data_IF_196870411498
#
_entry.id   IF_196870411498
#
_cell.length_a   1.000
_cell.length_b   1.000
_cell.length_c   1.000
_cell.angle_alpha   90.00
_cell.angle_beta   90.00
_cell.angle_gamma   90.00
#
_symmetry.space_group_name_H-M   'P 1'
#
loop_
_entity.id
_entity.type
_entity.pdbx_description
1 polymer ?
#
# COMPACT_ATOMS: atom_id res chain seq x y z
N UNK A 1 16.31 -4.64 26.69
CA UNK A 1 15.53 -5.50 25.65
C UNK A 1 15.78 -7.16 26.43
N UNK A 2 15.02 -7.61 27.03
CA UNK A 2 15.19 -8.72 27.95
C UNK A 2 15.60 -9.78 26.91
N UNK A 3 15.85 -10.91 27.50
CA UNK A 3 16.83 -12.23 26.92
C UNK A 3 15.47 -13.50 25.90
N UNK A 4 14.22 -13.02 26.69
CA UNK A 4 13.22 -13.86 26.06
C UNK A 4 12.67 -12.80 24.92
N UNK A 5 12.98 -11.46 24.95
CA UNK A 5 12.85 -10.75 23.86
C UNK A 5 13.31 -10.66 23.09
N UNK A 6 14.64 -11.29 23.24
CA UNK A 6 15.76 -11.51 21.98
C UNK A 6 15.94 -12.57 21.36
N UNK A 7 15.29 -13.44 22.01
CA UNK A 7 15.45 -14.97 21.36
C UNK A 7 14.19 -14.77 20.79
N UNK A 8 12.76 -14.17 21.06
CA UNK A 8 11.38 -14.70 19.99
C UNK A 8 11.88 -13.32 19.07
N UNK A 9 12.28 -12.50 19.19
CA UNK A 9 12.73 -11.58 17.63
C UNK A 9 13.90 -12.61 16.46
N UNK A 10 14.45 -13.52 17.39
CA UNK A 10 15.02 -14.50 16.32
C UNK A 10 14.52 -15.14 15.75
N UNK A 11 13.60 -16.27 16.10
CA UNK A 11 12.20 -16.76 15.55
C UNK A 11 11.52 -16.36 14.89
N UNK A 12 11.06 -14.92 15.36
CA UNK A 12 10.46 -14.50 14.19
C UNK A 12 11.37 -13.90 12.94
N UNK A 13 12.50 -13.45 12.90
CA UNK A 13 13.43 -13.29 12.14
C UNK A 13 13.80 -14.39 11.14
N UNK A 14 14.16 -15.67 11.78
CA UNK A 14 14.70 -16.80 11.16
C UNK A 14 13.68 -17.65 10.09
N UNK A 15 11.99 -17.13 10.88
CA UNK A 15 10.92 -17.09 10.10
C UNK A 15 10.73 -16.43 8.59
N UNK A 16 11.57 -15.55 8.29
CA UNK A 16 11.31 -14.44 7.81
C UNK A 16 12.49 -14.61 6.38
N UNK A 17 12.66 -15.61 5.56
CA UNK A 17 14.01 -16.01 4.45
C UNK A 17 13.21 -14.81 3.44
N UNK A 18 13.95 -13.58 3.42
CA UNK A 18 13.96 -12.35 2.57
C UNK A 18 14.97 -12.85 1.03
N UNK A 19 13.92 -13.00 0.32
CA UNK A 19 14.15 -13.39 -1.20
C UNK A 19 14.21 -11.90 -1.93
N UNK A 20 14.94 -11.81 -3.27
CA UNK A 20 14.69 -11.05 -3.78
C UNK A 20 13.05 -10.98 -4.85
N UNK A 21 12.05 -10.02 -4.48
CA UNK A 21 10.77 -9.81 -4.90
C UNK A 21 10.83 -9.67 -6.28
N UNK A 22 10.39 -10.89 -7.25
CA UNK A 22 10.26 -10.03 -8.47
C UNK A 22 8.79 -9.52 -8.46
N UNK A 23 8.63 -8.44 -9.68
CA UNK A 23 7.54 -7.70 -9.88
C UNK A 23 5.95 -8.95 -9.71
N UNK A 24 6.24 -10.24 -10.44
CA UNK A 24 5.54 -10.94 -10.23
C UNK A 24 4.81 -11.53 -9.01
N UNK A 25 5.93 -11.53 -7.99
CA UNK A 25 5.37 -11.79 -6.50
C UNK A 25 4.75 -11.30 -6.00
N UNK A 26 5.52 -9.72 -6.18
CA UNK A 26 4.37 -8.51 -5.25
C UNK A 26 3.15 -8.43 -6.27
N UNK A 27 2.73 -8.48 -7.44
CA UNK A 27 1.69 -8.61 -7.86
C UNK A 27 0.44 -9.89 -7.38
N UNK A 28 0.83 -11.21 -7.79
CA UNK A 28 0.65 -12.36 -6.62
C UNK A 28 0.20 -11.69 -5.65
N UNK A 29 1.23 -11.38 -4.86
CA UNK A 29 0.13 -11.24 -3.05
C UNK A 29 -0.51 -9.52 -3.78
N UNK A 30 -0.80 -8.79 -4.34
CA UNK A 30 -2.09 -8.06 -4.77
C UNK A 30 -3.24 -8.65 -5.42
N UNK A 31 -3.04 -9.86 -6.17
CA UNK A 31 -4.05 -10.41 -6.81
C UNK A 31 -5.04 -11.42 -5.45
N UNK A 32 -3.62 -11.97 -4.47
CA UNK A 32 -4.42 -12.55 -3.58
C UNK A 32 -5.34 -11.62 -2.07
N UNK A 33 -4.32 -10.57 -2.22
CA UNK A 33 -5.45 -9.88 -1.24
C UNK A 33 -6.66 -9.18 -2.05
N UNK A 34 -6.82 -9.05 -3.40
CA UNK A 34 -8.14 -8.43 -3.89
C UNK A 34 -9.20 -10.12 -3.99
N UNK A 35 -8.62 -10.91 -3.87
CA UNK A 35 -9.17 -12.24 -3.60
C UNK A 35 -9.82 -12.29 -2.37
N UNK A 36 -8.93 -11.54 -1.24
CA UNK A 36 -9.20 -12.12 -0.13
C UNK A 36 -10.69 -10.65 0.07
N UNK A 37 -10.43 -9.45 -0.21
CA UNK A 37 -11.28 -8.86 -0.31
C UNK A 37 -12.33 -8.68 -1.03
N UNK A 38 -12.32 -9.66 -2.17
CA UNK A 38 -13.78 -9.65 -2.39
C UNK A 38 -14.77 -10.95 -1.45
N UNK A 39 -14.27 -12.02 -1.21
CA UNK A 39 -14.74 -12.83 0.00
C UNK A 39 -14.74 -12.26 1.28
N UNK A 40 -15.08 -10.83 1.26
CA UNK A 40 -15.16 -10.16 2.94
C UNK A 40 -16.11 -9.42 1.62
N UNK A 41 -16.44 -9.02 0.90
CA UNK A 41 -17.38 -7.77 0.69
C UNK A 41 -18.58 -8.40 -0.69
N UNK A 42 -19.55 -7.58 -0.44
CA UNK A 42 -21.01 -7.83 -1.20
C UNK A 42 -20.70 -8.08 -2.76
N UNK A 43 -19.05 -7.59 -3.38
CA UNK A 43 -19.17 -8.12 -4.80
C UNK A 43 -18.84 -9.18 -5.42
N UNK A 44 -19.26 -9.59 -6.48
CA UNK A 44 -19.03 -11.50 -6.75
C UNK A 44 -17.37 -11.27 -8.04
N UNK A 45 -17.06 -10.16 -7.87
CA UNK A 45 -15.67 -10.07 -8.55
C UNK A 45 -14.98 -8.57 -8.19
N UNK A 46 -13.76 -8.40 -8.22
CA UNK A 46 -12.58 -7.75 -8.12
C UNK A 46 -12.05 -7.01 -9.23
N UNK A 47 -12.13 -5.88 -9.82
CA UNK A 47 -11.31 -5.42 -11.24
C UNK A 47 -9.95 -4.63 -11.06
N UNK A 48 -8.96 -5.57 -11.14
CA UNK A 48 -7.72 -4.49 -11.11
C UNK A 48 -8.09 -4.32 -12.15
N UNK A 49 -6.80 -2.75 -12.02
CA UNK A 49 -6.68 -1.99 -13.21
C UNK A 49 -4.56 -1.77 -12.97
N UNK A 50 -3.74 -2.10 -14.31
CA UNK A 50 -2.96 -1.98 -14.21
C UNK A 50 -2.43 -1.41 -15.39
N UNK A 51 -1.09 -1.04 -15.65
CA UNK A 51 0.02 -0.80 -16.64
C UNK A 51 0.17 -2.21 -17.72
N UNK A 52 0.56 -2.13 -18.80
CA UNK A 52 0.86 -3.22 -19.51
C UNK A 52 2.07 -4.18 -19.60
N UNK A 53 2.30 -4.24 -17.93
CA UNK A 53 3.92 -4.69 -17.99
C UNK A 53 3.38 -5.92 -17.75
N UNK A 54 4.94 -6.91 -18.64
CA UNK A 54 4.51 -8.81 -19.20
C UNK A 54 4.10 -9.37 -17.92
N UNK A 55 4.69 -9.07 -16.76
CA UNK A 55 4.78 -10.27 -15.89
C UNK A 55 3.13 -10.10 -15.01
N UNK A 56 2.81 -8.87 -15.31
CA UNK A 56 0.96 -9.13 -14.75
C UNK A 56 0.32 -10.30 -15.59
N UNK A 57 0.43 -10.26 -16.96
CA UNK A 57 -0.50 -10.85 -17.85
C UNK A 57 -0.04 -12.33 -17.31
N UNK A 58 1.36 -12.35 -16.81
CA UNK A 58 1.66 -13.64 -16.39
C UNK A 58 0.90 -14.50 -15.01
N UNK A 59 0.44 -13.82 -14.30
CA UNK A 59 0.34 -13.75 -12.86
C UNK A 59 -1.12 -14.11 -13.20
N UNK A 60 -1.71 -13.26 -13.98
CA UNK A 60 -3.64 -13.73 -14.68
C UNK A 60 -3.59 -14.71 -15.30
N UNK A 61 -2.80 -15.33 -15.73
CA UNK A 61 -2.64 -16.58 -16.54
C UNK A 61 -2.31 -17.94 -15.69
N UNK A 62 -1.29 -17.24 -14.32
CA UNK A 62 -1.40 -18.44 -13.41
C UNK A 62 -2.59 -18.66 -12.54
N UNK A 63 -3.50 -18.43 -12.87
CA UNK A 63 -4.55 -18.23 -11.92
C UNK A 63 -5.69 -19.50 -12.00
N UNK A 64 -6.43 -20.04 -11.22
CA UNK A 64 -7.23 -20.85 -11.30
C UNK A 64 -8.63 -20.66 -11.93
N UNK A 65 -9.63 -21.40 -12.23
CA UNK A 65 -10.59 -21.20 -13.36
C UNK A 65 -11.82 -20.32 -11.55
N UNK A 66 -11.92 -20.74 -11.04
CA UNK A 66 -12.49 -19.76 -10.19
C UNK A 66 -11.98 -18.64 -9.80
N UNK A 67 -10.68 -18.67 -9.37
CA UNK A 67 -9.92 -17.04 -9.55
C UNK A 67 -10.17 -16.44 -10.75
N UNK A 68 -10.00 -16.95 -11.61
CA UNK A 68 -10.09 -16.03 -12.90
C UNK A 68 -11.55 -15.28 -12.89
N UNK A 69 -12.49 -16.58 -12.62
CA UNK A 69 -14.37 -15.20 -12.35
C UNK A 69 -14.39 -14.45 -11.43
N UNK A 70 -13.22 -14.22 -10.13
CA UNK A 70 -13.52 -13.33 -9.23
C UNK A 70 -12.86 -12.21 -9.18
N UNK A 71 -11.05 -12.29 -10.19
CA UNK A 71 -10.69 -11.37 -10.81
C UNK A 71 -10.65 -11.00 -11.88
N UNK A 72 -11.13 -9.85 -12.31
CA UNK A 72 -11.15 -8.82 -13.62
C UNK A 72 -9.84 -7.99 -13.55
N UNK A 73 -9.10 -8.29 -14.94
CA UNK A 73 -7.95 -7.59 -15.50
C UNK A 73 -8.22 -6.62 -16.06
N UNK A 74 -7.99 -5.23 -16.01
CA UNK A 74 -7.91 -4.17 -17.43
C UNK A 74 -6.40 -3.49 -17.25
N UNK A 75 -6.32 -3.48 -18.40
CA UNK A 75 -4.90 -3.19 -19.10
C UNK A 75 -4.74 -1.80 -19.50
N UNK A 76 -3.89 -1.15 -18.98
CA UNK A 76 -4.11 0.26 -19.47
C UNK A 76 -2.97 0.70 -19.97
N UNK A 77 -2.96 0.98 -21.55
CA UNK A 77 -0.97 1.77 -21.81
C UNK A 77 -0.50 2.74 -21.01
N UNK A 78 0.51 2.67 -20.34
CA UNK A 78 1.29 3.70 -20.10
C UNK A 78 1.56 5.28 -20.90
N UNK A 79 1.09 4.88 -21.83
CA UNK A 79 1.55 6.08 -23.35
C UNK A 79 0.58 7.16 -22.74
N UNK A 80 -0.79 6.20 -22.37
CA UNK A 80 -1.85 7.15 -22.60
C UNK A 80 -1.61 8.34 -21.36
N UNK A 81 -1.96 10.02 -21.56
CA UNK A 81 -2.27 11.11 -21.11
C UNK A 81 -2.55 10.81 -19.79
N UNK A 82 -1.58 10.89 -18.72
CA UNK A 82 -1.60 11.42 -17.03
C UNK A 82 -2.73 12.33 -16.95
N UNK A 83 -4.36 12.27 -16.93
CA UNK A 83 -4.84 13.23 -16.63
C UNK A 83 -6.08 12.41 -15.48
N UNK A 84 -7.14 13.17 -15.45
CA UNK A 84 -8.22 12.97 -14.71
C UNK A 84 -9.07 11.71 -15.09
N UNK A 85 -9.39 11.73 -16.39
CA UNK A 85 -10.19 10.56 -16.93
C UNK A 85 -8.73 9.23 -17.35
N UNK A 86 -7.41 9.46 -16.92
CA UNK A 86 -7.16 7.63 -17.13
C UNK A 86 -7.35 7.02 -16.23
N UNK A 87 -7.74 5.74 -16.27
CA UNK A 87 -8.44 4.86 -15.57
C UNK A 87 -7.50 4.70 -14.42
N UNK A 88 -6.13 4.81 -14.07
CA UNK A 88 -4.73 4.60 -13.52
C UNK A 88 -4.36 5.70 -12.93
N UNK A 89 -5.60 6.76 -12.83
CA UNK A 89 -5.54 8.60 -12.46
C UNK A 89 -4.85 8.16 -10.61
N UNK A 90 -5.51 7.35 -9.84
CA UNK A 90 -5.21 6.90 -8.50
C UNK A 90 -3.81 6.38 -8.31
N UNK A 91 -3.02 5.79 -8.93
CA UNK A 91 -1.97 5.10 -8.89
C UNK A 91 -1.35 6.42 -9.30
N UNK A 92 -1.11 7.42 -10.81
CA UNK A 92 -0.42 8.53 -11.12
C UNK A 92 -0.28 9.30 -9.95
N UNK A 93 -1.78 9.86 -9.61
CA UNK A 93 -1.69 10.95 -8.68
C UNK A 93 -1.09 10.25 -7.29
N UNK A 94 -1.31 9.24 -6.32
CA UNK A 94 -0.45 8.67 -5.47
C UNK A 94 1.23 8.75 -5.87
N UNK A 95 1.81 8.44 -6.68
CA UNK A 95 3.25 8.53 -6.92
C UNK A 95 3.61 9.75 -7.18
N UNK A 96 3.09 10.49 -8.21
CA UNK A 96 2.95 12.16 -7.95
C UNK A 96 3.26 12.96 -6.44
N UNK A 97 2.61 12.61 -5.74
CA UNK A 97 2.46 12.90 -4.42
C UNK A 97 3.68 12.49 -3.71
N UNK A 98 4.00 11.28 -3.70
CA UNK A 98 4.87 10.42 -2.97
C UNK A 98 6.68 11.42 -3.51
N UNK A 99 6.80 11.49 -4.69
CA UNK A 99 7.98 12.10 -5.47
C UNK A 99 7.21 13.81 -5.31
N UNK A 100 6.54 14.37 -4.74
CA UNK A 100 6.69 15.50 -4.33
C UNK A 100 6.67 15.85 -2.81
N UNK A 101 6.65 14.58 -1.87
CA UNK A 101 6.68 15.34 -0.26
C UNK A 101 7.75 14.24 -0.31
N UNK A 102 8.15 12.95 -0.50
CA UNK A 102 9.59 12.13 -0.47
C UNK A 102 10.85 12.60 -0.91
N UNK A 103 11.36 13.36 -0.85
CA UNK A 103 12.74 13.59 -1.74
C UNK A 103 13.25 12.22 -1.63
N UNK A 104 13.34 11.44 -1.04
CA UNK A 104 13.96 10.00 -1.65
C UNK A 104 13.61 9.52 -2.97
N UNK A 105 12.53 10.04 -3.31
CA UNK A 105 11.52 9.17 -4.51
C UNK A 105 11.91 10.36 -5.73
N UNK A 106 12.44 11.83 -5.62
CA UNK A 106 12.44 12.47 -6.56
C UNK A 106 13.53 12.28 -7.55
N UNK A 107 14.68 11.95 -7.27
CA UNK A 107 16.14 11.78 -8.13
C UNK A 107 16.75 10.58 -7.64
N UNK A 108 16.91 9.66 -8.55
CA UNK A 108 17.65 8.77 -8.48
C UNK A 108 18.91 8.67 -8.34
N UNK A 109 19.62 9.83 -8.35
CA UNK A 109 21.23 9.90 -8.54
C UNK A 109 21.35 10.97 -7.53
N UNK A 110 20.81 12.02 -7.08
CA UNK A 110 21.15 12.80 -5.72
C UNK A 110 20.72 12.45 -4.32
N UNK A 111 19.05 11.99 -4.60
CA UNK A 111 18.52 12.19 -3.48
C UNK A 111 18.03 10.73 -3.33
N UNK A 112 18.36 9.75 -3.38
CA UNK A 112 18.24 8.68 -3.07
C UNK A 112 18.18 7.60 -1.97
N UNK A 113 17.29 6.73 -1.38
CA UNK A 113 17.46 6.31 -0.16
C UNK A 113 18.86 5.46 -0.16
N UNK A 114 19.64 5.62 0.59
CA UNK A 114 21.24 4.66 0.71
C UNK A 114 20.16 3.03 0.92
N UNK A 115 19.16 2.94 2.18
CA UNK A 115 18.95 1.87 3.01
C UNK A 115 17.16 1.99 2.00
N UNK A 116 16.95 0.68 1.25
CA UNK A 116 15.77 0.58 1.08
C UNK A 116 14.38 0.22 2.24
N UNK A 117 15.26 -0.60 3.72
CA UNK A 117 14.16 -0.64 4.81
C UNK A 117 13.59 0.79 5.29
N UNK A 118 14.85 1.61 5.28
CA UNK A 118 14.22 3.53 5.95
C UNK A 118 13.74 4.28 4.85
N UNK A 119 13.55 3.70 3.38
CA UNK A 119 12.70 4.10 2.72
C UNK A 119 11.64 4.04 2.54
N UNK A 120 11.02 2.60 2.93
CA UNK A 120 9.86 1.88 2.99
C UNK A 120 9.56 2.03 4.47
N UNK A 121 9.75 2.53 5.24
CA UNK A 121 9.49 2.85 6.49
C UNK A 121 8.98 4.39 6.73
N UNK A 122 9.46 5.21 5.66
CA UNK A 122 9.04 6.22 5.61
C UNK A 122 7.86 6.51 4.99
N UNK A 123 7.99 5.56 3.76
CA UNK A 123 6.74 5.53 2.95
C UNK A 123 5.44 4.85 4.02
N UNK A 124 5.92 4.45 4.84
CA UNK A 124 4.71 3.66 5.64
C UNK A 124 4.32 5.10 6.51
N UNK A 125 4.74 5.81 7.34
CA UNK A 125 4.52 7.05 7.41
C UNK A 125 3.71 8.13 6.85
N UNK A 126 4.44 8.33 5.49
CA UNK A 126 3.80 9.54 4.44
C UNK A 126 2.42 8.31 4.17
N UNK A 127 2.12 7.45 4.34
CA UNK A 127 0.59 6.67 4.01
C UNK A 127 -0.01 7.34 5.31
N UNK A 128 0.25 7.00 6.57
CA UNK A 128 -0.28 7.51 7.62
C UNK A 128 -1.04 8.97 7.36
N UNK A 129 0.26 9.99 7.11
CA UNK A 129 0.15 11.43 7.22
C UNK A 129 -0.78 11.68 5.74
N UNK A 130 -1.03 11.31 4.81
CA UNK A 130 -1.61 11.54 3.41
C UNK A 130 -2.70 11.29 3.40
N UNK A 131 -3.33 9.78 4.37
CA UNK A 131 -4.55 9.82 4.36
C UNK A 131 -5.12 10.10 5.54
N UNK A 132 -4.16 10.27 6.51
CA UNK A 132 -5.29 11.13 8.14
C UNK A 132 -5.12 12.11 8.08
N UNK A 133 -4.20 12.86 7.62
CA UNK A 133 -4.06 14.14 8.39
C UNK A 133 -4.21 15.18 7.27
N UNK A 134 -3.48 14.79 6.01
CA UNK A 134 -3.25 15.73 5.02
C UNK A 134 -4.54 16.34 4.15
N UNK A 135 -5.49 17.64 4.06
CA UNK A 135 -6.27 17.77 3.24
C UNK A 135 -6.53 17.52 1.80
N UNK A 136 -7.35 16.36 1.99
CA UNK A 136 -8.04 16.19 0.27
C UNK A 136 -7.49 17.08 -0.59
N UNK A 137 -7.37 18.93 -0.48
CA UNK A 137 -7.53 19.54 -1.40
C UNK A 137 -6.48 21.14 -0.61
N UNK A 138 -5.85 21.32 -1.33
CA UNK A 138 -4.76 22.52 -0.44
C UNK A 138 -4.58 23.18 -1.73
N UNK A 139 -4.64 24.61 -1.61
CA UNK A 139 -5.02 25.81 -2.16
C UNK A 139 -6.88 26.18 -2.72
N UNK A 140 -7.28 26.32 -1.93
CA UNK A 140 -8.61 27.08 -2.11
C UNK A 140 -8.72 27.86 -0.86
N UNK A 141 -9.20 29.21 -1.16
CA UNK A 141 -9.64 30.06 -0.09
C UNK A 141 -10.48 29.74 1.21
N UNK A 142 -10.72 28.32 1.18
CA UNK A 142 -11.12 27.47 2.15
C UNK A 142 -10.37 26.56 2.32
N UNK A 143 -9.95 26.55 3.31
CA UNK A 143 -8.90 25.23 4.07
C UNK A 143 -9.69 24.49 4.41
N UNK A 144 -10.16 23.07 3.40
CA UNK A 144 -10.85 22.04 3.86
C UNK A 144 -10.18 21.43 4.49
N UNK A 145 -10.92 21.05 5.77
CA UNK A 145 -10.40 19.82 6.97
C UNK A 145 -10.37 18.39 6.73
N UNK A 146 -11.17 18.17 5.53
CA UNK A 146 -11.76 16.71 5.27
C UNK A 146 -10.26 15.99 4.66
N UNK A 147 -9.89 14.65 5.48
CA UNK A 147 -8.35 14.18 4.84
C UNK A 147 -9.24 13.17 3.72
N UNK A 148 -8.23 12.55 2.83
CA UNK A 148 -8.55 11.44 2.34
C UNK A 148 -9.41 10.36 2.62
N UNK A 149 -8.81 10.26 3.53
CA UNK A 149 -9.63 8.80 4.19
C UNK A 149 -11.13 8.96 4.23
N UNK A 150 -11.49 10.45 5.05
CA UNK A 150 -12.85 10.78 4.83
C UNK A 150 -13.43 10.13 3.35
N UNK A 151 -12.74 11.52 2.43
CA UNK A 151 -12.90 11.62 1.17
C UNK A 151 -13.20 10.12 0.19
N UNK A 152 -12.66 8.86 0.93
CA UNK A 152 -12.97 7.47 0.83
C UNK A 152 -13.74 7.01 1.12
N UNK A 153 -14.32 7.76 2.04
CA UNK A 153 -15.58 6.77 2.45
C UNK A 153 -15.90 6.70 4.34
N UNK A 154 -14.39 6.80 5.10
CA UNK A 154 -14.40 6.47 6.41
C UNK A 154 -15.02 7.17 7.10
N UNK A 155 -15.77 7.35 8.24
CA UNK A 155 -16.29 8.11 9.21
C UNK A 155 -15.17 8.93 9.85
N UNK A 156 -15.38 10.32 10.09
CA UNK A 156 -14.60 11.20 10.66
C UNK A 156 -14.28 10.69 12.22
N UNK A 157 -15.23 10.39 12.86
CA UNK A 157 -14.97 10.03 14.14
C UNK A 157 -14.37 8.71 14.13
N UNK A 158 -14.31 7.71 13.72
CA UNK A 158 -13.30 6.41 13.10
C UNK A 158 -11.76 6.93 13.29
N UNK A 159 -11.54 7.65 12.31
CA UNK A 159 -10.41 8.41 12.29
C UNK A 159 -9.76 9.20 13.40
N UNK A 160 -10.23 9.79 14.01
CA UNK A 160 -10.34 10.69 14.90
C UNK A 160 -10.04 9.87 16.17
N UNK A 161 -10.96 8.61 16.40
CA UNK A 161 -10.70 7.83 17.24
C UNK A 161 -9.53 7.16 17.54
N UNK A 162 -9.04 6.51 16.00
CA UNK A 162 -7.53 5.60 15.66
C UNK A 162 -6.86 6.17 15.97
N UNK A 163 -6.48 8.00 15.18
CA UNK A 163 -5.86 8.67 15.60
C UNK A 163 -5.20 9.07 17.24
N UNK A 164 -5.78 9.05 18.00
CA UNK A 164 -5.66 9.27 19.63
C UNK A 164 -4.90 8.33 19.83
N UNK A 165 -4.87 7.08 19.37
CA UNK A 165 -4.37 5.76 19.92
C UNK A 165 -2.78 5.69 18.89
N UNK A 166 -2.33 6.18 18.27
CA UNK A 166 -1.18 6.49 17.23
C UNK A 166 0.23 6.61 18.20
N UNK A 167 0.19 7.23 19.37
CA UNK A 167 0.97 7.98 20.28
C UNK A 167 0.54 7.84 21.45
N UNK A 168 -0.17 7.21 21.76
CA UNK A 168 -0.41 6.44 23.05
C UNK A 168 -0.42 5.08 22.89
N UNK A 169 -0.47 3.97 22.15
CA UNK A 169 -0.71 3.02 22.00
C UNK A 169 0.47 2.22 21.79
N UNK A 170 0.92 1.08 22.01
CA UNK A 170 1.92 0.36 21.51
C UNK A 170 1.09 -0.93 20.76
N UNK A 171 1.65 -0.53 19.79
CA UNK A 171 1.06 -1.82 18.53
C UNK A 171 2.26 -2.88 18.69
N UNK A 172 1.84 -4.36 18.67
CA UNK A 172 2.55 -5.25 17.95
C UNK A 172 2.33 -5.82 17.25
N UNK A 173 3.55 -6.87 16.36
CA UNK A 173 2.85 -7.37 14.93
C UNK A 173 2.14 -8.45 15.37
N UNK A 174 2.77 -9.35 16.66
CA UNK A 174 2.30 -10.56 16.78
C UNK A 174 0.31 -10.12 17.11
N UNK A 175 -0.47 -9.08 17.58
CA UNK A 175 -1.43 -8.46 18.21
C UNK A 175 -2.00 -7.98 16.56
N UNK A 176 -1.26 -7.12 15.74
CA UNK A 176 -2.05 -6.61 14.25
C UNK A 176 -2.34 -7.84 13.75
N UNK A 177 -3.93 -8.69 13.56
CA UNK A 177 -4.28 -9.28 12.15
C UNK A 177 -4.29 -8.12 11.12
N UNK A 178 -4.66 -8.93 10.15
CA UNK A 178 -4.36 -8.41 8.52
C UNK A 178 -3.35 -7.42 8.05
N UNK A 179 -1.95 -7.20 8.22
CA UNK A 179 -1.35 -6.78 7.48
C UNK A 179 -1.23 -7.18 6.16
N UNK A 180 -0.95 -6.33 5.43
CA UNK A 180 -0.89 -6.73 4.02
C UNK A 180 0.61 -7.17 3.87
N UNK A 181 1.33 -7.95 3.06
CA UNK A 181 2.60 -8.72 3.30
C UNK A 181 3.58 -7.57 2.80
N UNK A 182 3.63 -6.51 1.98
CA UNK A 182 4.42 -5.28 2.52
C UNK A 182 4.56 -4.93 3.93
N UNK A 183 3.43 -4.67 4.47
CA UNK A 183 3.57 -3.99 5.77
C UNK A 183 4.31 -4.81 6.44
N UNK A 184 4.02 -6.04 6.53
CA UNK A 184 4.44 -7.72 7.47
C UNK A 184 5.91 -7.26 6.72
N UNK A 185 6.33 -7.28 5.54
CA UNK A 185 7.66 -6.99 5.33
C UNK A 185 8.55 -5.74 5.29
N UNK A 186 8.02 -4.75 6.09
CA UNK A 186 8.18 -3.69 6.69
C UNK A 186 8.51 -3.93 7.92
N UNK A 187 7.90 -4.40 8.90
CA UNK A 187 7.59 -4.87 10.26
C UNK A 187 8.99 -5.48 10.98
N UNK A 188 8.88 -6.30 9.85
CA UNK A 188 9.55 -7.58 10.51
C UNK A 188 11.42 -7.27 10.02
N UNK A 189 11.48 -6.32 9.38
CA UNK A 189 12.95 -5.90 8.85
C UNK A 189 13.82 -5.21 10.11
#
# INVERSE_FOLDING_TARGET
>A
MTAYQKKKNRQVQAAFSGHRRSIYRSFQDLVRLGLELQETSRHSSVTLFTDEHPQYARVMHDLTGDERQRIQHLRISSKLPRTVRNQLFSVNYLDREIRKDNSDHTRETVQFARNACNCMERLAVYRLYHNYIKPYRIGKREESTISHAERAGIPAQRIASEMRTVFTQRRFFSRTARLSVSDRLIWLK
#
